data_IF_064332789020
#
_entry.id   IF_064332789020
#
_cell.length_a   1.000
_cell.length_b   1.000
_cell.length_c   1.000
_cell.angle_alpha   90.00
_cell.angle_beta   90.00
_cell.angle_gamma   90.00
#
_symmetry.space_group_name_H-M   'P 1'
#
loop_
_entity.id
_entity.type
_entity.pdbx_description
1 polymer ?
#
# COMPACT_ATOMS: atom_id res chain seq x y z
N UNK A 1 -26.28 -25.60 -1.25
CA UNK A 1 -25.25 -24.89 -2.26
C UNK A 1 -23.98 -23.65 -2.21
N UNK A 2 -23.03 -24.09 -2.12
CA UNK A 2 -21.83 -23.46 -2.03
C UNK A 2 -22.21 -21.76 -2.85
N UNK A 3 -22.61 -20.83 -2.29
CA UNK A 3 -22.83 -19.60 -3.42
C UNK A 3 -21.35 -18.65 -3.19
N UNK A 4 -20.06 -19.05 -2.54
CA UNK A 4 -19.16 -18.30 -2.60
C UNK A 4 -17.97 -19.41 -3.06
N UNK A 5 -16.89 -19.55 -3.62
CA UNK A 5 -15.92 -20.26 -4.21
C UNK A 5 -14.81 -19.35 -3.37
N UNK A 6 -14.03 -19.93 -2.21
CA UNK A 6 -13.28 -19.48 -1.34
C UNK A 6 -11.65 -19.49 -2.25
N UNK A 7 -11.31 -18.77 -2.74
CA UNK A 7 -9.57 -18.63 -2.93
C UNK A 7 -8.86 -19.42 -2.24
N UNK A 8 -8.40 -20.60 -2.45
CA UNK A 8 -7.31 -21.00 -1.50
C UNK A 8 -5.98 -20.20 -1.33
N UNK A 9 -5.72 -19.17 -0.22
CA UNK A 9 -4.31 -18.82 -0.05
C UNK A 9 -3.09 -19.34 0.34
N UNK A 10 -1.99 -19.28 -0.37
CA UNK A 10 -0.46 -20.24 -0.02
C UNK A 10 -0.57 -20.03 1.57
N UNK A 11 -0.62 -21.05 2.37
CA UNK A 11 -0.51 -20.80 4.02
C UNK A 11 1.09 -20.50 3.88
N UNK A 12 1.91 -19.55 4.79
CA UNK A 12 3.43 -19.05 4.38
C UNK A 12 3.68 -20.29 6.28
N UNK A 13 4.86 -20.12 6.35
CA UNK A 13 5.55 -20.62 7.51
C UNK A 13 6.06 -19.41 8.53
N UNK A 14 5.58 -18.30 8.20
CA UNK A 14 6.41 -17.18 8.62
C UNK A 14 4.50 -16.37 9.34
N UNK A 15 4.37 -15.65 10.65
CA UNK A 15 3.18 -14.80 10.49
C UNK A 15 3.77 -13.27 10.95
N UNK A 16 2.94 -12.41 10.73
CA UNK A 16 3.14 -11.36 10.98
C UNK A 16 2.94 -10.99 12.01
N UNK A 17 3.25 -9.75 13.02
CA UNK A 17 2.81 -9.27 14.41
C UNK A 17 2.98 -7.99 14.15
N UNK A 18 2.75 -7.42 15.53
CA UNK A 18 2.95 -5.86 15.82
C UNK A 18 3.58 -5.27 16.10
N UNK A 19 4.99 -6.22 16.32
CA UNK A 19 6.35 -5.94 16.41
C UNK A 19 7.21 -6.02 14.52
N UNK A 20 6.35 -6.29 13.64
CA UNK A 20 6.89 -6.83 12.21
C UNK A 20 6.97 -5.07 11.72
N UNK A 21 7.70 -4.70 11.12
CA UNK A 21 7.92 -3.76 10.03
C UNK A 21 7.64 -3.71 8.96
N UNK A 22 6.53 -2.94 8.38
CA UNK A 22 5.98 -3.79 7.00
C UNK A 22 6.24 -2.36 5.82
N UNK A 23 6.36 -2.79 5.05
CA UNK A 23 6.13 -1.64 3.65
C UNK A 23 5.37 -2.15 2.74
N UNK A 24 4.50 -1.14 2.60
CA UNK A 24 3.61 -1.23 1.26
C UNK A 24 3.86 -0.12 -0.04
N UNK A 25 4.08 -0.83 -1.10
CA UNK A 25 4.50 0.47 -1.89
C UNK A 25 3.78 0.13 -3.28
N UNK A 26 3.20 0.81 -4.13
CA UNK A 26 2.31 0.77 -5.75
C UNK A 26 1.21 1.88 -5.89
N UNK A 27 0.02 0.45 -6.19
CA UNK A 27 -1.19 0.94 -6.51
C UNK A 27 -2.14 1.74 -4.73
N UNK A 28 -3.20 2.30 -5.13
CA UNK A 28 -4.04 2.35 -4.18
C UNK A 28 -4.62 1.74 -3.43
N UNK A 29 -4.45 0.56 -3.72
CA UNK A 29 -5.15 -0.96 -3.27
C UNK A 29 -3.92 -0.82 -1.78
N UNK A 30 -3.01 -0.76 -2.09
CA UNK A 30 -1.55 -0.90 -1.11
C UNK A 30 -1.77 0.38 -0.22
N UNK A 31 -2.36 1.45 -0.30
CA UNK A 31 -2.79 2.55 0.75
C UNK A 31 -3.90 1.73 1.53
N UNK A 32 -4.95 1.17 0.80
CA UNK A 32 -5.85 0.96 1.59
C UNK A 32 -5.66 0.08 2.77
N UNK A 33 -4.94 -1.10 2.21
CA UNK A 33 -4.37 -1.97 3.22
C UNK A 33 -3.45 -1.48 4.45
N UNK A 34 -2.62 -0.92 3.99
CA UNK A 34 -1.48 -0.28 4.78
C UNK A 34 -1.74 0.54 5.49
N UNK A 35 -3.16 1.36 5.59
CA UNK A 35 -3.44 2.20 6.30
C UNK A 35 -4.42 1.36 7.36
N UNK A 36 -5.05 0.20 6.96
CA UNK A 36 -5.90 -0.16 7.92
C UNK A 36 -4.73 -1.13 8.81
N UNK A 37 -3.92 -1.50 8.10
CA UNK A 37 -2.96 -1.84 9.18
C UNK A 37 -2.25 -0.77 10.17
N UNK A 38 -2.10 0.51 9.70
CA UNK A 38 -1.71 1.57 10.90
C UNK A 38 -2.67 1.46 11.47
N UNK A 39 -4.06 1.71 11.36
CA UNK A 39 -5.29 2.12 12.42
C UNK A 39 -5.09 0.44 13.51
N UNK A 40 -4.59 -0.01 12.87
CA UNK A 40 -4.85 -1.69 13.62
C UNK A 40 -3.26 -1.49 14.47
N UNK A 41 -2.15 -0.43 14.80
CA UNK A 41 -1.23 -0.16 15.45
C UNK A 41 -0.24 -1.16 15.07
N UNK A 42 -0.07 -1.34 13.70
CA UNK A 42 1.01 -2.03 13.06
C UNK A 42 1.89 -1.05 12.68
N UNK A 43 3.54 -1.43 12.62
CA UNK A 43 4.29 -0.59 12.23
C UNK A 43 4.55 -0.73 10.67
N UNK A 44 4.00 0.13 10.00
CA UNK A 44 4.07 0.26 8.44
C UNK A 44 4.56 1.57 7.96
N UNK A 45 4.99 1.53 6.56
CA UNK A 45 4.98 2.41 5.96
C UNK A 45 4.55 2.32 4.75
N UNK A 46 3.52 3.17 4.49
CA UNK A 46 2.86 3.12 2.97
C UNK A 46 2.92 4.53 2.29
N UNK A 47 3.64 3.74 0.53
CA UNK A 47 3.74 4.38 -0.36
C UNK A 47 4.46 5.68 -0.07
N UNK A 48 6.02 5.71 0.77
CA UNK A 48 6.95 6.71 1.05
C UNK A 48 6.85 7.59 -0.08
N UNK A 49 7.05 7.36 -1.32
CA UNK A 49 7.19 7.93 -2.62
C UNK A 49 5.96 8.63 -3.14
N UNK A 50 5.04 7.75 -2.72
CA UNK A 50 3.86 8.01 -3.38
C UNK A 50 3.19 6.94 -4.37
N UNK A 51 1.76 7.06 -4.77
CA UNK A 51 1.32 5.65 -5.83
C UNK A 51 2.03 6.16 -6.96
N UNK A 52 2.34 4.34 -7.25
CA UNK A 52 2.96 4.00 -8.36
C UNK A 52 2.42 2.93 -8.78
N UNK A 53 1.63 2.23 -10.19
CA UNK A 53 0.67 1.42 -10.63
C UNK A 53 1.60 0.94 -11.64
N UNK A 54 2.40 1.07 -12.57
CA UNK A 54 3.38 0.67 -13.31
C UNK A 54 4.89 -0.45 -12.42
N UNK A 55 5.09 -1.36 -12.83
CA UNK A 55 6.32 -2.51 -12.10
C UNK A 55 7.36 -1.08 -12.73
N UNK A 56 7.72 -0.37 -13.85
CA UNK A 56 8.89 -0.13 -13.90
C UNK A 56 9.08 1.22 -12.94
N UNK A 57 8.12 1.99 -12.93
CA UNK A 57 8.20 3.20 -12.03
C UNK A 57 8.31 3.16 -10.65
N UNK A 58 7.59 1.90 -10.24
CA UNK A 58 7.67 1.24 -9.08
C UNK A 58 9.22 0.95 -8.46
N UNK A 59 9.69 -0.17 -9.35
CA UNK A 59 10.78 -0.90 -9.16
C UNK A 59 12.23 0.30 -9.16
N UNK A 60 11.76 1.58 -10.16
CA UNK A 60 12.74 2.60 -10.35
C UNK A 60 13.18 3.50 -8.54
N UNK A 61 11.22 3.54 -8.12
CA UNK A 61 11.20 4.31 -7.01
C UNK A 61 11.98 3.66 -5.63
N UNK A 62 11.72 2.22 -5.35
CA UNK A 62 12.51 0.97 -4.66
C UNK A 62 14.08 1.35 -5.11
N UNK A 63 14.38 0.78 -6.31
CA UNK A 63 15.74 1.48 -6.79
C UNK A 63 16.68 2.73 -6.28
N UNK A 64 15.89 3.68 -6.49
CA UNK A 64 16.40 5.00 -5.83
C UNK A 64 16.72 5.15 -3.92
N UNK A 65 15.58 4.27 -3.17
CA UNK A 65 15.49 3.95 -1.89
C UNK A 65 16.92 3.31 -1.57
N UNK A 66 16.99 1.99 -2.70
CA UNK A 66 18.43 1.38 -1.81
C UNK A 66 19.40 2.73 -2.31
N UNK A 67 19.64 3.55 -3.49
CA UNK A 67 20.79 3.40 -3.74
C UNK A 67 20.84 5.08 -3.23
N UNK A 68 19.82 5.47 -2.45
CA UNK A 68 19.91 6.83 -1.96
C UNK A 68 19.98 7.58 -2.99
N UNK A 69 19.53 7.54 -3.97
CA UNK A 69 19.59 8.88 -4.99
C UNK A 69 18.94 10.33 -4.88
N UNK A 70 19.58 10.91 -3.93
CA UNK A 70 18.86 12.22 -4.18
C UNK A 70 18.33 12.85 -5.06
N UNK A 71 17.18 13.58 -5.21
CA UNK A 71 17.26 14.94 -6.07
C UNK A 71 17.74 16.06 -6.25
N UNK A 72 17.87 16.91 -7.61
CA UNK A 72 18.47 18.20 -7.48
C UNK A 72 17.13 19.10 -7.80
N UNK A 73 17.91 20.26 -7.79
CA UNK A 73 16.84 20.86 -9.03
C UNK A 73 16.66 21.04 -10.46
N UNK A 74 17.80 20.43 -10.86
CA UNK A 74 17.79 19.75 -12.55
C UNK A 74 16.64 18.62 -12.63
N UNK A 75 16.21 17.73 -11.94
CA UNK A 75 15.17 16.80 -11.63
C UNK A 75 13.83 17.50 -11.91
N UNK A 76 13.70 18.65 -11.40
CA UNK A 76 12.45 19.34 -11.12
C UNK A 76 11.86 20.04 -12.15
N UNK A 77 10.56 20.79 -12.46
CA UNK A 77 10.26 21.20 -13.71
C UNK A 77 8.75 22.33 -13.17
N UNK A 78 8.52 23.28 -13.86
CA UNK A 78 7.92 24.31 -13.20
C UNK A 78 6.74 23.62 -13.67
N UNK A 79 5.20 23.51 -13.44
CA UNK A 79 4.44 23.34 -13.97
C UNK A 79 3.01 23.55 -13.44
N UNK A 80 1.62 24.32 -13.41
CA UNK A 80 0.68 24.72 -12.54
C UNK A 80 0.57 25.42 -11.50
N UNK A 81 1.88 26.52 -11.62
CA UNK A 81 2.74 27.15 -10.59
C UNK A 81 3.96 26.64 -9.15
N UNK A 82 3.64 24.97 -9.75
CA UNK A 82 4.50 24.34 -8.52
C UNK A 82 5.80 23.24 -9.41
N UNK A 83 6.81 23.46 -8.35
CA UNK A 83 7.55 22.85 -8.54
C UNK A 83 7.24 20.91 -8.56
N UNK A 84 7.14 20.39 -9.85
CA UNK A 84 7.09 18.99 -9.68
C UNK A 84 8.24 18.08 -10.00
N UNK A 85 8.31 16.72 -10.23
CA UNK A 85 9.11 15.66 -10.55
C UNK A 85 8.22 15.18 -11.59
N UNK A 86 8.59 14.14 -12.18
CA UNK A 86 8.27 13.21 -13.11
C UNK A 86 8.31 11.63 -12.51
N UNK A 87 9.24 11.53 -11.39
CA UNK A 87 9.65 10.46 -10.81
C UNK A 87 8.99 10.32 -9.37
N UNK A 88 7.93 11.34 -9.21
CA UNK A 88 7.46 11.28 -7.60
C UNK A 88 5.86 12.22 -8.34
N UNK A 89 5.33 11.41 -6.93
CA UNK A 89 3.57 11.66 -6.76
C UNK A 89 3.47 13.41 -6.29
N UNK A 90 2.10 13.84 -6.46
CA UNK A 90 2.30 15.44 -6.88
C UNK A 90 1.98 16.09 -5.37
N UNK A 91 1.93 15.07 -4.28
CA UNK A 91 2.64 15.19 -2.87
C UNK A 91 3.84 15.97 -2.59
N UNK A 92 4.55 16.31 -3.17
CA UNK A 92 5.93 16.27 -3.00
C UNK A 92 5.61 17.79 -3.84
N UNK A 93 5.18 18.01 -4.67
CA UNK A 93 4.98 19.26 -5.33
C UNK A 93 4.62 20.55 -3.99
N UNK A 94 5.45 21.65 -4.84
CA UNK A 94 4.94 22.68 -3.85
C UNK A 94 5.35 24.02 -4.37
N UNK A 95 4.91 25.29 -4.31
CA UNK A 95 5.16 26.92 -4.98
C UNK A 95 6.79 27.08 -4.47
N UNK A 96 7.73 26.65 -3.65
CA UNK A 96 8.65 26.74 -3.25
C UNK A 96 10.13 25.10 -3.81
N UNK A 97 10.74 25.63 -4.93
CA UNK A 97 11.57 25.04 -5.25
C UNK A 97 12.52 23.59 -4.34
N UNK A 98 13.13 24.62 -3.47
CA UNK A 98 13.78 24.20 -2.08
C UNK A 98 13.01 23.09 -1.71
N UNK A 99 11.57 23.29 -0.90
CA UNK A 99 11.44 22.76 -0.05
C UNK A 99 10.41 21.41 -0.85
N UNK A 100 10.48 21.57 -2.11
CA UNK A 100 10.19 20.17 -2.59
C UNK A 100 11.32 19.33 -3.07
N UNK A 101 12.46 19.84 -3.25
CA UNK A 101 13.74 19.20 -3.04
C UNK A 101 13.95 18.32 -1.29
N UNK A 102 13.75 18.94 -0.54
CA UNK A 102 13.94 18.60 1.04
C UNK A 102 13.17 17.90 1.61
N UNK A 103 11.64 17.90 1.09
CA UNK A 103 10.33 16.97 1.19
C UNK A 103 11.18 15.53 0.32
N UNK A 104 11.56 15.33 -1.00
CA UNK A 104 11.37 14.55 -1.20
C UNK A 104 12.61 13.70 -1.09
N UNK A 105 14.06 14.40 -0.79
CA UNK A 105 14.78 13.54 -0.15
C UNK A 105 14.57 13.14 1.26
N UNK A 106 14.26 13.79 1.99
CA UNK A 106 14.09 13.28 3.32
C UNK A 106 13.16 12.06 3.53
N UNK A 107 12.11 12.18 1.92
CA UNK A 107 11.02 11.10 2.20
C UNK A 107 12.54 9.90 1.56
N UNK A 108 13.18 9.67 0.83
CA UNK A 108 14.36 8.64 -0.15
C UNK A 108 15.16 8.32 1.21
N UNK A 109 15.59 9.31 1.99
CA UNK A 109 16.49 9.19 3.18
C UNK A 109 15.71 8.23 4.08
N UNK A 110 14.11 8.83 4.85
CA UNK A 110 13.52 8.01 5.76
C UNK A 110 13.27 6.41 4.96
N UNK A 111 12.89 6.08 4.09
CA UNK A 111 12.50 4.97 3.21
C UNK A 111 13.69 4.13 3.21
N UNK A 112 15.21 4.46 3.49
CA UNK A 112 16.01 3.72 2.81
C UNK A 112 16.10 3.10 4.21
N UNK A 113 16.05 3.84 5.31
CA UNK A 113 16.70 3.49 6.47
C UNK A 113 15.35 2.50 7.12
N UNK A 114 14.03 2.97 7.23
CA UNK A 114 13.20 1.66 7.30
C UNK A 114 13.54 0.61 6.22
N UNK A 115 13.46 0.75 4.77
CA UNK A 115 13.72 -0.79 3.65
C UNK A 115 14.51 -1.79 4.23
N UNK A 116 15.72 -0.85 4.58
CA UNK A 116 16.55 -1.76 5.11
C UNK A 116 16.69 -2.24 6.67
N UNK A 117 15.50 -2.58 7.78
CA UNK A 117 15.20 -2.88 8.90
C UNK A 117 14.40 -3.50 8.80
N UNK A 118 13.16 -3.16 7.49
CA UNK A 118 12.28 -4.34 7.44
C UNK A 118 12.17 -5.78 6.63
N UNK A 119 10.75 -5.84 7.39
CA UNK A 119 10.55 -7.54 7.74
C UNK A 119 9.96 -8.09 6.18
N UNK A 120 8.92 -7.26 5.98
CA UNK A 120 8.00 -7.14 4.74
C UNK A 120 7.84 -6.17 3.62
N UNK A 121 7.61 -6.30 2.61
CA UNK A 121 7.51 -5.46 1.71
C UNK A 121 6.40 -5.85 0.99
N UNK A 122 5.63 -5.39 0.80
CA UNK A 122 4.49 -5.37 0.08
C UNK A 122 4.22 -4.69 -1.64
N UNK A 123 4.48 -5.10 -2.08
CA UNK A 123 3.63 -4.43 -3.81
C UNK A 123 2.78 -4.97 -4.82
N UNK A 124 1.88 -4.15 -4.69
CA UNK A 124 0.85 -3.72 -5.29
C UNK A 124 0.69 -3.18 -7.39
N UNK A 125 0.74 -4.27 -8.07
CA UNK A 125 1.16 -3.75 -9.19
C UNK A 125 -0.42 -3.28 -9.56
N UNK A 126 -0.72 -2.13 -10.76
CA UNK A 126 -1.25 -1.88 -10.82
C UNK A 126 -2.00 -2.30 -12.41
N UNK A 127 -0.83 -1.73 -13.15
CA UNK A 127 -1.01 -2.22 -14.54
C UNK A 127 0.52 -2.29 -15.23
N UNK A 128 0.51 -2.92 -16.22
CA UNK A 128 1.63 -2.86 -17.62
C UNK A 128 1.62 -2.06 -18.35
N UNK A 129 0.62 -0.81 -18.45
CA UNK A 129 0.86 0.41 -19.22
C UNK A 129 2.03 1.58 -18.23
N UNK A 130 2.97 1.79 -19.42
CA UNK A 130 3.31 3.08 -18.83
C UNK A 130 3.48 4.41 -19.36
N UNK A 131 3.68 5.27 -18.79
CA UNK A 131 3.69 6.59 -19.69
C UNK A 131 5.51 7.27 -19.99
N UNK A 132 5.53 7.21 -21.14
CA UNK A 132 6.60 7.58 -21.46
C UNK A 132 6.98 9.50 -22.00
N UNK A 133 7.49 9.72 -21.77
CA UNK A 133 8.21 11.17 -22.75
C UNK A 133 8.83 11.13 -23.65
N UNK A 134 8.09 11.88 -24.72
CA UNK A 134 8.75 12.04 -26.00
C UNK A 134 10.16 11.98 -25.47
N UNK A 135 10.77 12.84 -24.81
CA UNK A 135 12.51 12.70 -24.52
C UNK A 135 13.17 11.54 -24.14
N UNK A 136 12.11 9.97 -24.15
CA UNK A 136 12.24 8.71 -23.91
C UNK A 136 12.33 8.14 -22.62
N UNK A 137 12.15 8.86 -21.70
CA UNK A 137 11.80 8.45 -19.91
C UNK A 137 10.73 8.03 -19.66
N UNK A 138 10.38 6.79 -19.17
CA UNK A 138 9.12 6.82 -18.39
C UNK A 138 9.16 6.79 -16.97
N UNK A 139 7.61 7.82 -17.04
CA UNK A 139 7.50 8.84 -15.90
C UNK A 139 6.41 7.82 -14.84
N UNK A 140 6.69 8.16 -13.50
CA UNK A 140 5.83 7.86 -12.46
C UNK A 140 4.17 8.67 -12.35
N UNK A 141 4.42 9.85 -12.84
CA UNK A 141 3.62 10.88 -12.41
C UNK A 141 3.08 11.55 -14.12
N UNK A 142 2.28 11.62 -14.46
CA UNK A 142 2.07 12.57 -15.55
C UNK A 142 1.80 14.36 -15.58
N UNK A 143 1.59 14.28 -13.83
CA UNK A 143 1.71 16.22 -13.39
C UNK A 143 0.62 16.69 -13.76
N UNK A 144 -0.53 16.12 -14.25
CA UNK A 144 -1.69 16.91 -15.01
C UNK A 144 -1.32 17.78 -16.42
N UNK A 145 0.11 17.16 -16.78
CA UNK A 145 0.68 18.30 -18.19
C UNK A 145 -0.32 17.23 -19.34
N UNK A 146 -0.49 17.99 -20.57
CA UNK A 146 -0.83 17.38 -21.60
C UNK A 146 -0.21 16.15 -22.05
N UNK A 147 -1.66 16.06 -22.48
CA UNK A 147 -1.34 13.55 -23.07
C UNK A 147 -0.48 13.70 -23.98
N UNK A 148 -0.26 14.92 -25.04
CA UNK A 148 0.47 14.89 -25.93
C UNK A 148 1.90 14.89 -25.50
N UNK A 149 2.18 14.86 -24.25
CA UNK A 149 3.77 14.85 -24.23
C UNK A 149 3.93 13.38 -23.91
N UNK A 150 3.50 12.83 -23.96
CA UNK A 150 3.27 11.00 -23.46
C UNK A 150 2.90 10.41 -24.61
N UNK A 151 3.46 9.33 -24.55
CA UNK A 151 3.13 8.17 -25.41
C UNK A 151 3.18 7.32 -24.12
N UNK A 152 2.08 6.73 -24.39
CA UNK A 152 1.32 5.18 -23.51
C UNK A 152 1.92 4.12 -24.48
N UNK A 153 2.55 3.20 -23.50
CA UNK A 153 3.23 2.05 -23.92
C UNK A 153 2.82 0.59 -23.03
N UNK A 154 2.01 -0.51 -23.23
CA UNK A 154 1.73 -1.80 -23.09
C UNK A 154 3.53 -2.17 -23.17
N UNK A 155 3.92 -2.54 -21.76
CA UNK A 155 5.07 -3.80 -21.10
C UNK A 155 4.89 -4.85 -21.72
N UNK A 156 5.44 -5.50 -22.22
CA UNK A 156 6.14 -7.14 -22.12
C UNK A 156 6.43 -7.40 -20.99
N UNK A 157 5.69 -8.80 -21.05
CA UNK A 157 6.34 -9.61 -19.64
C UNK A 157 7.88 -10.03 -19.41
N UNK A 158 8.53 -9.94 -20.40
CA UNK A 158 10.05 -9.91 -20.24
C UNK A 158 10.59 -8.51 -20.09
N UNK A 159 10.28 -7.56 -20.44
CA UNK A 159 10.89 -5.76 -19.97
C UNK A 159 10.18 -6.56 -18.41
N UNK A 160 9.28 -6.29 -18.08
CA UNK A 160 8.93 -6.50 -16.47
C UNK A 160 9.59 -7.74 -15.95
N UNK A 161 10.44 -8.62 -16.35
CA UNK A 161 10.47 -9.95 -15.35
C UNK A 161 12.50 -9.46 -15.46
N UNK A 162 12.83 -8.82 -16.95
CA UNK A 162 14.78 -8.48 -16.28
C UNK A 162 14.63 -7.43 -15.83
N UNK A 163 13.93 -6.64 -15.52
CA UNK A 163 14.13 -5.36 -14.65
C UNK A 163 14.19 -5.92 -13.44
N UNK A 164 13.01 -6.89 -13.05
CA UNK A 164 12.74 -6.59 -11.88
C UNK A 164 13.66 -8.22 -11.41
N UNK A 165 14.04 -9.13 -11.90
CA UNK A 165 15.44 -9.70 -11.69
C UNK A 165 16.60 -8.67 -11.10
N UNK A 166 16.91 -8.18 -11.65
CA UNK A 166 17.81 -6.96 -11.26
C UNK A 166 18.29 -6.78 -9.79
N UNK A 167 16.89 -5.66 -9.58
CA UNK A 167 16.77 -5.56 -8.57
C UNK A 167 16.31 -6.16 -7.55
N UNK A 168 15.69 -7.83 -7.66
CA UNK A 168 15.30 -8.58 -7.01
C UNK A 168 16.58 -9.12 -6.01
N UNK A 169 17.74 -8.61 -6.95
CA UNK A 169 18.98 -9.25 -6.84
C UNK A 169 19.72 -7.75 -5.74
N UNK A 170 19.94 -6.87 -6.04
CA UNK A 170 20.20 -5.65 -5.42
C UNK A 170 19.35 -5.38 -3.86
N UNK A 171 17.92 -5.68 -4.10
CA UNK A 171 16.88 -6.02 -2.92
C UNK A 171 17.24 -7.03 -1.47
N UNK A 172 18.06 -8.27 -2.22
CA UNK A 172 18.61 -9.23 -1.36
C UNK A 172 19.83 -8.61 -0.61
N UNK A 173 20.23 -8.25 -1.51
CA UNK A 173 21.75 -7.66 -1.13
C UNK A 173 21.57 -6.66 0.03
N UNK A 174 20.72 -5.42 -0.38
CA UNK A 174 20.69 -4.60 0.81
C UNK A 174 19.66 -5.02 1.71
N UNK A 175 19.23 -5.87 1.52
CA UNK A 175 18.37 -6.41 2.43
C UNK A 175 17.81 -8.02 2.99
N UNK A 176 19.02 -8.64 3.28
CA UNK A 176 18.78 -10.18 3.11
C UNK A 176 17.69 -11.52 3.84
N UNK A 177 17.03 -10.37 4.80
CA UNK A 177 16.05 -10.95 5.67
C UNK A 177 14.53 -10.16 5.14
N UNK A 178 14.23 -9.56 4.05
CA UNK A 178 13.09 -9.02 3.61
C UNK A 178 12.57 -10.17 3.06
N UNK A 179 11.26 -10.07 3.15
CA UNK A 179 10.19 -10.94 2.45
C UNK A 179 9.33 -10.19 1.49
N UNK A 180 9.22 -10.20 0.15
CA UNK A 180 8.77 -9.64 -0.41
C UNK A 180 6.90 -10.44 -0.92
N UNK A 181 6.36 -9.38 -0.59
CA UNK A 181 4.73 -10.26 -1.41
C UNK A 181 4.44 -8.94 -2.34
N UNK A 182 4.08 -9.85 -3.49
CA UNK A 182 3.31 -9.16 -4.60
C UNK A 182 2.06 -9.34 -4.56
N UNK A 183 1.01 -8.50 -5.06
CA UNK A 183 -0.03 -8.62 -5.12
C UNK A 183 -0.20 -7.59 -6.45
N UNK A 184 -1.66 -8.29 -7.52
CA UNK A 184 -1.76 -7.95 -8.21
C UNK A 184 -3.13 -6.73 -7.77
N UNK A 185 -3.40 -5.75 -7.64
CA UNK A 185 -4.09 -4.60 -7.99
C UNK A 185 -5.38 -4.87 -8.29
N UNK A 186 -6.87 -5.08 -7.67
CA UNK A 186 -8.30 -5.13 -7.70
C UNK A 186 -8.62 -4.06 -8.31
N UNK A 187 -7.55 -3.18 -8.72
CA UNK A 187 -8.42 -1.48 -9.01
C UNK A 187 -8.67 -2.18 -10.57
N UNK A 188 -9.59 -1.94 -11.25
CA UNK A 188 -9.53 -2.03 -12.92
C UNK A 188 -9.85 -0.49 -13.72
N UNK A 189 -8.80 -0.47 -15.02
CA UNK A 189 -8.54 0.63 -15.54
C UNK A 189 -9.42 0.69 -16.91
N UNK A 190 -10.46 1.31 -16.48
CA UNK A 190 -11.65 1.84 -17.70
C UNK A 190 -10.60 2.58 -18.67
N UNK A 191 -9.69 3.31 -18.46
CA UNK A 191 -9.18 4.15 -19.75
C UNK A 191 -9.28 3.98 -21.27
N UNK A 192 -8.88 2.56 -21.09
CA UNK A 192 -8.16 1.82 -22.34
C UNK A 192 -9.27 0.76 -22.55
N UNK A 193 -10.52 0.80 -21.84
CA UNK A 193 -11.33 -0.82 -21.93
C UNK A 193 -10.81 -1.71 -21.05
N UNK A 194 -11.77 -2.79 -20.60
CA UNK A 194 -11.64 -3.65 -19.90
C UNK A 194 -10.99 -4.56 -21.13
N UNK A 195 -10.83 -5.02 -21.57
CA UNK A 195 -10.20 -6.09 -22.64
C UNK A 195 -8.74 -5.85 -22.11
N UNK A 196 -8.42 -4.43 -22.85
CA UNK A 196 -6.79 -3.91 -22.35
C UNK A 196 -6.28 -3.73 -21.04
N UNK A 197 -7.16 -3.61 -19.70
CA UNK A 197 -7.12 -4.54 -18.66
C UNK A 197 -6.94 -5.55 -17.86
N UNK A 198 -7.71 -6.39 -19.11
CA UNK A 198 -7.69 -7.78 -18.75
C UNK A 198 -6.40 -8.20 -18.59
N UNK A 199 -5.58 -7.89 -20.46
CA UNK A 199 -4.41 -7.77 -21.31
C UNK A 199 -3.45 -7.39 -20.55
N UNK A 200 -3.68 -6.24 -19.91
CA UNK A 200 -2.30 -5.42 -18.53
C UNK A 200 -2.50 -6.28 -17.25
N UNK A 201 -3.54 -6.97 -16.83
CA UNK A 201 -3.29 -7.49 -15.50
C UNK A 201 -2.66 -8.63 -15.74
N UNK A 202 -2.86 -9.62 -16.92
CA UNK A 202 -2.62 -11.15 -17.70
C UNK A 202 -0.59 -11.28 -17.66
N UNK A 203 -0.22 -9.55 -18.38
CA UNK A 203 0.80 -9.67 -18.58
C UNK A 203 1.47 -9.50 -17.12
N UNK A 204 1.08 -8.71 -16.08
CA UNK A 204 1.19 -8.30 -14.52
C UNK A 204 1.41 -10.42 -13.89
N UNK A 205 0.25 -10.80 -13.88
CA UNK A 205 0.24 -12.41 -13.32
C UNK A 205 1.33 -12.96 -13.78
N UNK A 206 1.89 -13.11 -14.95
CA UNK A 206 2.24 -14.15 -15.65
C UNK A 206 4.39 -13.40 -15.01
N UNK A 207 4.76 -12.22 -14.96
CA UNK A 207 5.48 -11.63 -14.77
C UNK A 207 5.99 -12.01 -13.27
N UNK A 208 4.65 -11.80 -12.10
CA UNK A 208 4.67 -11.99 -10.74
C UNK A 208 5.02 -13.33 -10.51
N UNK A 209 4.33 -14.39 -11.64
CA UNK A 209 4.91 -16.34 -11.18
C UNK A 209 6.00 -16.44 -11.77
N UNK A 210 6.73 -16.08 -13.17
CA UNK A 210 8.46 -16.00 -13.20
C UNK A 210 9.19 -15.44 -12.32
N UNK A 211 8.95 -14.47 -11.90
CA UNK A 211 9.79 -13.92 -10.58
C UNK A 211 9.62 -14.41 -9.13
N UNK A 212 8.75 -14.78 -8.73
CA UNK A 212 8.35 -15.79 -7.73
C UNK A 212 9.24 -17.48 -7.55
N UNK A 213 8.90 -18.02 -8.77
CA UNK A 213 9.48 -19.00 -9.27
C UNK A 213 11.31 -18.85 -9.42
N UNK A 214 11.73 -17.85 -9.09
CA UNK A 214 13.13 -17.77 -9.15
C UNK A 214 13.88 -17.37 -7.98
N UNK A 215 13.10 -17.32 -6.73
CA UNK A 215 13.26 -16.57 -5.43
C UNK A 215 12.71 -17.14 -4.57
N UNK A 216 13.29 -17.29 -3.35
CA UNK A 216 12.53 -18.10 -2.22
C UNK A 216 11.72 -17.21 -1.00
N UNK A 217 12.31 -15.89 -1.26
CA UNK A 217 11.71 -14.67 -0.65
C UNK A 217 11.03 -13.92 -1.31
N UNK A 218 10.13 -14.61 -2.23
CA UNK A 218 9.38 -13.33 -3.11
C UNK A 218 7.49 -14.75 -3.15
N UNK A 219 6.81 -14.03 -2.66
CA UNK A 219 5.55 -14.31 -2.49
C UNK A 219 4.56 -13.94 -3.10
N UNK A 220 3.31 -14.46 -3.04
CA UNK A 220 1.92 -13.74 -3.49
C UNK A 220 0.94 -13.52 -3.06
N UNK A 221 -0.05 -12.95 -3.18
CA UNK A 221 -1.18 -12.73 -2.15
C UNK A 221 -2.32 -12.35 -3.09
N UNK A 222 -3.60 -13.12 -3.22
CA UNK A 222 -4.47 -12.97 -4.60
C UNK A 222 -5.34 -11.79 -4.12
N UNK A 223 -5.09 -10.27 -4.08
CA UNK A 223 -6.11 -9.73 -3.60
C UNK A 223 -6.91 -9.14 -4.57
N UNK A 224 -6.57 -9.47 -6.71
CA UNK A 224 -7.46 -9.84 -7.35
C UNK A 224 -8.04 -10.68 -7.34
N UNK A 225 -7.97 -11.58 -7.56
CA UNK A 225 -8.41 -12.78 -7.25
C UNK A 225 -9.56 -12.96 -6.18
N UNK A 226 -9.72 -12.67 -5.09
CA UNK A 226 -10.38 -12.33 -4.15
C UNK A 226 -11.98 -11.57 -4.55
N UNK A 227 -11.15 -10.30 -5.33
CA UNK A 227 -11.95 -9.80 -5.66
C UNK A 227 -12.74 -9.54 -6.70
N UNK A 228 -12.53 -10.72 -7.65
CA UNK A 228 -12.92 -10.81 -8.81
C UNK A 228 -13.78 -12.36 -9.08
N UNK A 229 -13.49 -13.36 -7.42
CA UNK A 229 -14.11 -14.23 -7.82
C UNK A 229 -14.49 -15.24 -6.09
N UNK A 230 -14.63 -13.80 -5.63
CA UNK A 230 -15.37 -14.05 -3.97
C UNK A 230 -16.18 -13.02 -4.26
N UNK A 231 -16.02 -11.71 -4.24
CA UNK A 231 -16.52 -10.89 -4.02
C UNK A 231 -17.27 -10.54 -5.56
N UNK A 232 -18.00 -11.21 -6.27
CA UNK A 232 -18.43 -11.11 -7.65
C UNK A 232 -19.60 -9.79 -8.01
N UNK A 233 -20.40 -9.18 -6.75
CA UNK A 233 -21.52 -8.52 -6.86
C UNK A 233 -21.20 -7.16 -6.86
N UNK A 234 -21.78 -6.24 -7.75
CA UNK A 234 -21.83 -4.64 -7.33
C UNK A 234 -21.30 -4.12 -6.08
N UNK A 235 -21.74 -4.66 -5.19
CA UNK A 235 -21.97 -4.08 -3.92
C UNK A 235 -20.49 -3.89 -3.63
N UNK A 236 -19.53 -4.64 -3.55
CA UNK A 236 -18.20 -4.69 -3.35
C UNK A 236 -17.56 -3.34 -4.26
N UNK A 237 -18.36 -2.71 -5.39
CA UNK A 237 -17.72 -1.68 -5.67
C UNK A 237 -17.97 -0.31 -5.38
N UNK A 238 -17.22 0.41 -5.46
CA UNK A 238 -17.79 1.82 -4.83
C UNK A 238 -18.44 2.61 -6.13
N UNK A 239 -19.44 3.39 -6.27
CA UNK A 239 -20.08 4.05 -7.39
C UNK A 239 -19.74 4.41 -8.22
N UNK A 240 -18.25 4.87 -8.96
CA UNK A 240 -17.43 4.54 -10.23
C UNK A 240 -17.46 3.35 -10.84
N UNK A 241 -17.78 2.03 -9.95
CA UNK A 241 -17.84 0.48 -10.61
C UNK A 241 -16.52 0.20 -11.01
N UNK A 242 -15.50 0.64 -10.58
CA UNK A 242 -14.52 0.64 -10.42
C UNK A 242 -13.35 0.04 -8.96
N UNK A 243 -13.14 0.42 -8.12
CA UNK A 243 -12.43 1.15 -6.88
C UNK A 243 -13.69 -0.12 -6.37
N UNK A 244 -12.70 -0.83 -5.31
CA UNK A 244 -13.27 -1.36 -4.30
C UNK A 244 -13.80 -1.22 -3.05
N UNK A 245 -15.00 -1.19 -2.07
CA UNK A 245 -16.07 -0.12 -1.75
C UNK A 245 -15.15 -0.53 -0.10
N UNK A 246 -15.34 0.16 0.85
CA UNK A 246 -15.00 -0.49 2.13
C UNK A 246 -15.57 -1.65 2.85
N UNK A 247 -16.50 -2.01 2.30
CA UNK A 247 -16.92 -3.49 2.39
C UNK A 247 -15.34 -4.68 1.91
N UNK A 248 -15.50 -4.26 0.61
CA UNK A 248 -14.51 -5.30 0.02
C UNK A 248 -13.12 -5.23 0.51
N UNK A 249 -12.67 -3.89 0.85
CA UNK A 249 -11.73 -3.78 1.48
C UNK A 249 -11.70 -4.84 2.56
N UNK A 250 -12.33 -4.42 3.64
CA UNK A 250 -12.58 -5.20 4.82
C UNK A 250 -12.01 -6.78 5.00
N UNK A 251 -13.34 -6.87 3.90
CA UNK A 251 -12.72 -8.53 3.51
C UNK A 251 -11.29 -8.92 2.80
N UNK A 252 -11.03 -8.51 2.09
CA UNK A 252 -9.65 -8.53 1.91
C UNK A 252 -8.54 -8.20 2.95
N UNK A 253 -8.56 -7.60 3.55
CA UNK A 253 -8.11 -7.64 4.91
C UNK A 253 -8.12 -8.67 5.95
N UNK A 254 -9.14 -9.41 5.83
CA UNK A 254 -9.81 -10.31 6.53
C UNK A 254 -9.31 -11.48 6.04
N UNK A 255 -9.23 -11.81 4.64
CA UNK A 255 -8.28 -12.51 3.81
C UNK A 255 -6.93 -12.16 4.24
N UNK A 256 -6.10 -11.59 4.08
CA UNK A 256 -5.00 -10.94 4.78
C UNK A 256 -4.84 -11.63 5.78
N UNK A 257 -5.09 -11.21 7.31
CA UNK A 257 -5.40 -11.33 8.06
C UNK A 257 -5.11 -12.73 8.32
N UNK A 258 -6.37 -13.94 7.72
CA UNK A 258 -6.21 -15.59 7.75
C UNK A 258 -4.80 -15.94 7.36
N UNK A 259 -4.19 -15.35 6.22
CA UNK A 259 -2.98 -15.62 5.77
C UNK A 259 -1.99 -15.25 6.49
N UNK A 260 -1.70 -13.99 6.92
CA UNK A 260 -0.32 -13.43 7.55
C UNK A 260 -0.75 -13.41 9.06
N UNK A 261 -1.81 -13.83 9.74
CA UNK A 261 -1.76 -13.01 11.10
C UNK A 261 -1.51 -14.52 11.93
N UNK A 262 -0.58 -14.60 13.24
CA UNK A 262 -1.04 -15.64 14.10
C UNK A 262 -2.06 -15.41 14.95
N UNK A 263 -3.09 -16.58 15.62
CA UNK A 263 -3.86 -16.18 16.63
C UNK A 263 -3.77 -15.30 18.08
N UNK A 264 -2.60 -15.10 18.26
CA UNK A 264 -2.54 -13.25 19.34
C UNK A 264 -2.61 -12.67 18.62
N UNK A 265 -1.87 -12.03 17.13
CA UNK A 265 -2.15 -11.06 16.30
C UNK A 265 -3.42 -10.48 16.29
N UNK A 266 -4.64 -11.40 15.80
CA UNK A 266 -6.41 -11.80 15.56
C UNK A 266 -7.07 -11.40 16.45
N UNK A 267 -6.15 -11.38 17.74
CA UNK A 267 -7.29 -11.27 19.10
C UNK A 267 -6.66 -9.77 19.66
N UNK A 268 -5.43 -9.20 19.54
CA UNK A 268 -5.22 -7.82 19.80
C UNK A 268 -6.06 -7.05 18.62
N UNK A 269 -5.90 -7.64 17.66
CA UNK A 269 -6.91 -7.06 16.43
C UNK A 269 -7.82 -6.45 16.48
N UNK A 270 -8.72 -7.58 17.21
CA UNK A 270 -10.21 -7.98 17.99
C UNK A 270 -10.63 -6.68 18.52
N UNK A 271 -9.60 -6.77 19.86
CA UNK A 271 -9.75 -5.77 21.09
C UNK A 271 -9.52 -4.36 20.24
N UNK A 272 -8.19 -3.94 19.15
CA UNK A 272 -8.29 -2.44 19.15
C UNK A 272 -9.31 -2.29 18.12
N UNK A 273 -9.54 -3.01 17.16
CA UNK A 273 -11.08 -2.24 16.36
C UNK A 273 -12.12 -2.28 17.17
N UNK A 274 -12.40 -3.21 18.60
CA UNK A 274 -13.27 -2.78 19.36
C UNK A 274 -13.38 -1.41 19.44
N UNK A 275 -11.95 -0.67 20.44
CA UNK A 275 -11.74 0.70 21.10
C UNK A 275 -11.85 1.27 19.83
N UNK A 276 -11.59 1.30 18.95
CA UNK A 276 -11.73 2.27 17.57
C UNK A 276 -13.01 2.68 17.19
N UNK A 277 -14.01 0.99 17.51
CA UNK A 277 -15.77 0.98 16.79
C UNK A 277 -15.92 1.97 18.40
N UNK A 278 -15.87 1.96 19.27
CA UNK A 278 -16.39 2.47 20.64
C UNK A 278 -15.78 4.12 20.80
N UNK A 279 -14.91 4.26 19.87
CA UNK A 279 -14.63 5.46 20.03
C UNK A 279 -15.21 6.69 19.14
N UNK A 280 -15.29 6.00 17.99
CA UNK A 280 -16.25 6.93 16.42
C UNK A 280 -17.87 6.41 17.00
N UNK A 281 -18.46 5.83 17.91
CA UNK A 281 -19.37 6.06 18.18
C UNK A 281 -20.03 7.11 18.51
N UNK A 282 -20.69 7.36 17.67
CA UNK A 282 -21.14 9.43 18.09
C UNK A 282 -22.46 9.17 18.85
N UNK A 283 -22.94 9.60 20.30
CA UNK A 283 -24.38 9.23 20.63
C UNK A 283 -25.20 10.40 20.03
N UNK A 284 -26.21 9.57 19.97
CA UNK A 284 -27.81 11.18 19.22
C UNK A 284 -28.12 11.83 20.44
N UNK A 285 -28.12 11.36 21.85
CA UNK A 285 -28.43 12.14 22.92
C UNK A 285 -26.96 11.91 23.91
N UNK A 286 -26.30 13.09 24.09
CA UNK A 286 -25.82 13.54 25.01
C UNK A 286 -26.24 13.58 26.29
N UNK A 287 -26.72 12.96 26.99
CA UNK A 287 -26.74 12.67 28.73
C UNK A 287 -24.85 12.98 28.90
N UNK A 288 -24.51 13.75 28.99
CA UNK A 288 -23.46 13.71 29.55
C UNK A 288 -22.97 12.68 30.76
N UNK A 289 -23.51 12.65 31.36
CA UNK A 289 -23.37 11.28 32.13
C UNK A 289 -22.74 9.91 31.53
N UNK A 290 -23.71 9.61 31.11
CA UNK A 290 -24.18 7.91 30.17
C UNK A 290 -22.59 8.09 29.22
N UNK A 291 -22.46 9.10 28.50
CA UNK A 291 -21.22 9.13 27.48
C UNK A 291 -19.80 9.72 28.37
N UNK A 292 -19.96 10.29 29.43
CA UNK A 292 -18.38 10.03 30.04
C UNK A 292 -17.91 8.67 30.85
N UNK A 293 -19.00 8.11 30.92
CA UNK A 293 -18.80 6.29 31.53
C UNK A 293 -18.23 5.86 30.55
N UNK A 294 -19.15 6.07 29.40
CA UNK A 294 -18.48 5.42 27.89
C UNK A 294 -17.13 5.55 27.77
N UNK A 295 -16.78 6.84 27.72
CA UNK A 295 -15.43 7.42 27.52
C UNK A 295 -14.11 6.71 28.44
N UNK A 296 -14.37 7.05 30.02
CA UNK A 296 -14.08 6.47 30.63
C UNK A 296 -13.58 4.38 30.50
N UNK A 297 -14.77 3.54 30.43
CA UNK A 297 -15.01 2.53 29.99
C UNK A 297 -13.96 1.74 28.77
N UNK A 298 -13.66 3.49 27.54
CA UNK A 298 -12.96 2.68 26.72
C UNK A 298 -11.58 3.35 27.14
N UNK A 299 -11.19 4.03 28.03
CA UNK A 299 -9.68 4.37 28.53
C UNK A 299 -9.24 3.42 28.97
N UNK A 300 -10.19 2.77 29.82
CA UNK A 300 -9.58 1.06 30.86
C UNK A 300 -9.32 0.19 29.90
N UNK A 301 -10.26 0.24 28.68
CA UNK A 301 -10.25 -0.78 27.75
C UNK A 301 -8.77 -0.85 27.13
N UNK A 302 -8.26 0.52 26.88
CA UNK A 302 -6.69 0.91 26.06
C UNK A 302 -5.96 0.13 27.16
N UNK A 303 -6.02 0.89 28.68
CA UNK A 303 -5.18 0.88 29.56
C UNK A 303 -4.45 -1.05 29.90
N UNK A 304 -5.85 -1.03 29.84
CA UNK A 304 -5.32 -2.84 30.16
C UNK A 304 -4.87 -3.17 28.93
N UNK A 305 -5.21 -2.75 27.59
CA UNK A 305 -4.57 -3.45 26.12
C UNK A 305 -2.93 -3.13 26.56
N UNK A 306 -2.58 -2.27 26.66
CA UNK A 306 -1.48 -1.55 26.76
C UNK A 306 -0.74 -2.39 28.30
N UNK A 307 -1.16 -2.26 29.00
CA UNK A 307 -0.62 -3.40 30.57
C UNK A 307 -0.21 -4.81 29.61
N UNK A 308 -1.41 -5.31 29.13
CA UNK A 308 -1.08 -6.76 28.31
C UNK A 308 -0.27 -6.70 26.97
N UNK A 309 0.50 -6.04 26.65
CA UNK A 309 0.98 -5.64 25.27
C UNK A 309 1.61 -4.07 25.79
N UNK A 310 2.72 -4.29 26.02
CA UNK A 310 3.44 -2.76 26.33
C UNK A 310 3.82 -2.42 25.56
N UNK A 311 4.00 -3.02 24.38
CA UNK A 311 4.66 -2.30 22.65
C UNK A 311 4.01 -1.81 21.93
N UNK A 312 2.43 -1.83 22.13
CA UNK A 312 1.23 -0.88 22.06
C UNK A 312 1.40 0.51 22.34
N UNK A 313 0.96 1.17 21.21
CA UNK A 313 0.79 3.02 21.89
C UNK A 313 -0.43 3.20 21.33
N UNK A 314 -1.48 3.54 22.57
CA UNK A 314 -2.77 4.03 21.71
C UNK A 314 -2.77 5.47 22.20
N UNK A 315 -1.99 6.34 22.03
CA UNK A 315 -1.75 7.88 22.53
C UNK A 315 -2.30 8.36 21.99
N UNK A 316 -2.64 8.68 20.50
CA UNK A 316 -3.76 9.14 19.75
C UNK A 316 -5.28 9.11 20.06
N UNK A 317 -5.43 7.64 20.53
CA UNK A 317 -7.05 7.45 20.91
C UNK A 317 -7.46 7.82 22.63
N UNK A 318 -5.82 7.75 23.01
CA UNK A 318 -6.15 8.63 24.49
C UNK A 318 -6.13 9.96 24.43
N UNK A 319 -5.72 10.53 23.59
CA UNK A 319 -6.19 12.01 23.65
C UNK A 319 -7.75 12.25 23.22
N UNK A 320 -8.39 11.38 22.40
CA UNK A 320 -9.52 11.83 21.83
C UNK A 320 -10.50 11.53 23.03
N UNK A 321 -10.65 11.13 24.08
CA UNK A 321 -10.96 10.79 25.29
C UNK A 321 -11.04 11.73 26.37
N UNK A 322 -9.57 12.49 26.16
CA UNK A 322 -9.49 13.55 26.81
C UNK A 322 -10.57 14.90 26.58
N UNK A 323 -11.19 15.65 27.67
CA UNK A 323 -11.93 16.68 27.34
C UNK A 323 -11.09 18.08 26.83
N UNK A 324 -11.39 18.52 25.84
CA UNK A 324 -10.99 19.00 25.21
C UNK A 324 -11.06 20.79 25.92
#
# INVERSE_FOLDING_TARGET
MKLITKIEVTKFDFSISHNTLIGFTGSCFAENIGNKLDNLKFKVQVNPLGINYNPLSLGQSIKRIINQNLITENDLFLANDLWNSYDFHSKFSSKNKDEAIEKINDAVLNSHQFLKSADYLFISFGTSYVYKLKSGNIVSNCNKQADNNFERILLTTEEIVEFWLQLLKEIKEFNPKLKLVFTISPIRHKRDGFIANQLSKSILFVAVNQLKSKFDNVYYFPSYEIMMDELRDYRFYKEDMIHPSELAVDYILERFGDTFFGDETKEINKKISKILAALNHRPFNTDLSNYKEHLENVLHDIEDLERQYPYLKLNAEKKQIEPS
#
